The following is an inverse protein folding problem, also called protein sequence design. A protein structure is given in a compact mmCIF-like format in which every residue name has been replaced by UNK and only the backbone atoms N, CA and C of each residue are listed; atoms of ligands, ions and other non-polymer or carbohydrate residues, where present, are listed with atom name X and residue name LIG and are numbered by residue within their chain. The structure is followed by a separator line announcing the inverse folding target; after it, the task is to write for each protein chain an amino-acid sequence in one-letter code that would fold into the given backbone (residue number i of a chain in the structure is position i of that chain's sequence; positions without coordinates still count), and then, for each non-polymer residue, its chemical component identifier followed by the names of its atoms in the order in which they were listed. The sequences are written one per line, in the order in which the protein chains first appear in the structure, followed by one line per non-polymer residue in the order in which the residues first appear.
data_IF_030026329929
#
_entry.id   IF_030026329929
#
_cell.length_a   1.000
_cell.length_b   1.000
_cell.length_c   1.000
_cell.angle_alpha   90.00
_cell.angle_beta   90.00
_cell.angle_gamma   90.00
#
_symmetry.space_group_name_H-M   'P 1'
#
loop_
_entity.id
_entity.type
_entity.pdbx_description
1 polymer ?
#
# COMPACT_ATOMS: atom_id res chain seq x y z
N UNK A 1 36.24 -80.17 -16.52
CA UNK A 1 35.14 -78.97 -16.53
C UNK A 1 35.20 -78.36 -16.88
N UNK A 2 34.94 -78.33 -17.79
CA UNK A 2 34.95 -76.28 -18.73
C UNK A 2 33.77 -74.99 -17.31
N UNK A 3 34.36 -74.59 -16.93
CA UNK A 3 34.04 -73.75 -15.89
C UNK A 3 33.60 -72.35 -16.79
N UNK A 4 31.94 -72.69 -16.23
CA UNK A 4 30.96 -71.66 -16.75
C UNK A 4 31.53 -70.13 -16.19
N UNK A 5 32.29 -69.22 -17.30
CA UNK A 5 31.70 -67.74 -16.78
C UNK A 5 30.45 -67.26 -16.59
N UNK A 6 30.79 -65.63 -15.58
CA UNK A 6 29.66 -65.10 -15.49
C UNK A 6 29.16 -64.63 -16.98
N UNK A 7 29.89 -64.43 -18.22
CA UNK A 7 29.54 -64.50 -19.18
C UNK A 7 28.52 -65.29 -20.08
N UNK A 8 29.27 -66.60 -19.66
CA UNK A 8 28.56 -67.85 -20.13
C UNK A 8 26.89 -67.85 -19.49
N UNK A 9 26.52 -67.39 -18.01
CA UNK A 9 25.67 -67.78 -17.22
C UNK A 9 25.24 -66.82 -17.28
N UNK A 10 25.22 -65.49 -17.97
CA UNK A 10 24.61 -64.86 -18.05
C UNK A 10 23.95 -64.91 -19.79
N UNK A 11 24.52 -65.17 -21.09
CA UNK A 11 24.33 -65.59 -21.92
C UNK A 11 23.42 -66.82 -22.13
N UNK A 12 23.74 -67.70 -21.16
CA UNK A 12 22.49 -68.57 -21.55
C UNK A 12 21.28 -68.79 -20.62
N UNK A 13 21.62 -67.83 -19.44
CA UNK A 13 20.36 -67.71 -18.61
C UNK A 13 19.23 -66.45 -19.00
N UNK A 14 19.79 -65.52 -19.61
CA UNK A 14 18.82 -64.37 -20.03
C UNK A 14 18.92 -64.97 -21.36
N UNK A 15 19.43 -64.87 -22.42
CA UNK A 15 18.96 -65.32 -23.67
C UNK A 15 18.52 -66.36 -24.21
N UNK A 16 18.70 -67.80 -23.66
CA UNK A 16 18.32 -68.82 -23.85
C UNK A 16 16.87 -69.50 -23.35
N UNK A 17 16.58 -69.35 -21.68
CA UNK A 17 15.89 -69.38 -21.15
C UNK A 17 14.73 -68.22 -21.02
N UNK A 18 14.83 -67.53 -21.49
CA UNK A 18 13.89 -66.52 -21.01
C UNK A 18 13.37 -66.50 -22.61
N UNK A 19 14.01 -66.20 -23.63
CA UNK A 19 12.53 -66.45 -25.16
C UNK A 19 12.39 -67.44 -25.41
N UNK A 20 13.24 -68.94 -24.78
CA UNK A 20 11.92 -70.49 -24.88
C UNK A 20 10.53 -70.39 -24.26
N UNK A 21 11.12 -69.74 -22.38
CA UNK A 21 9.84 -70.34 -21.83
C UNK A 21 8.62 -69.24 -22.13
N UNK A 22 8.72 -67.71 -22.67
CA UNK A 22 8.02 -66.52 -22.60
C UNK A 22 7.31 -67.12 -24.09
N UNK A 23 8.17 -67.83 -25.04
CA UNK A 23 6.99 -68.45 -26.19
C UNK A 23 6.33 -70.03 -25.78
N UNK A 24 6.93 -70.65 -24.83
CA UNK A 24 6.18 -71.58 -24.65
C UNK A 24 5.36 -71.89 -23.78
N UNK A 25 4.77 -70.73 -23.27
CA UNK A 25 3.62 -70.52 -21.93
C UNK A 25 2.66 -70.43 -22.91
N UNK A 26 1.50 -71.77 -22.10
CA UNK A 26 0.18 -71.76 -23.15
C UNK A 26 -0.44 -70.69 -21.85
N UNK A 27 -1.12 -69.80 -23.16
CA UNK A 27 -2.21 -68.37 -22.58
C UNK A 27 -2.95 -68.98 -21.48
N UNK A 28 -2.93 -68.60 -20.58
CA UNK A 28 -3.90 -68.88 -19.67
C UNK A 28 -5.15 -68.52 -19.53
N UNK A 29 -6.20 -69.68 -19.71
CA UNK A 29 -7.85 -69.21 -19.46
C UNK A 29 -8.13 -68.62 -18.81
N UNK A 30 -7.81 -67.47 -18.04
CA UNK A 30 -8.14 -66.72 -17.28
C UNK A 30 -8.72 -65.31 -17.51
N UNK A 31 -10.22 -64.49 -17.88
CA UNK A 31 -10.91 -63.53 -18.47
C UNK A 31 -10.47 -62.17 -18.84
N UNK A 32 -8.84 -62.03 -18.18
CA UNK A 32 -7.84 -60.72 -18.75
C UNK A 32 -7.36 -61.54 -20.03
N UNK A 33 -8.36 -61.59 -20.98
CA UNK A 33 -7.86 -61.52 -22.80
C UNK A 33 -7.86 -59.48 -22.45
N UNK A 34 -6.64 -59.58 -23.27
CA UNK A 34 -6.44 -58.13 -23.92
C UNK A 34 -5.52 -56.96 -23.01
N UNK A 35 -4.48 -57.77 -22.25
CA UNK A 35 -2.83 -57.05 -22.24
C UNK A 35 -2.88 -56.91 -23.65
N UNK A 36 -2.67 -56.00 -24.73
CA UNK A 36 -2.44 -56.16 -26.39
C UNK A 36 -0.75 -55.85 -25.83
N UNK A 37 -0.39 -55.51 -24.97
CA UNK A 37 1.47 -55.69 -24.84
C UNK A 37 2.17 -55.90 -23.48
N UNK A 38 2.22 -57.80 -23.88
CA UNK A 38 2.56 -58.17 -22.95
C UNK A 38 4.30 -58.30 -23.54
N UNK A 39 5.21 -57.49 -23.71
CA UNK A 39 6.73 -57.62 -24.23
C UNK A 39 7.69 -58.43 -23.38
N UNK A 40 7.29 -59.60 -24.11
CA UNK A 40 8.55 -60.92 -23.85
C UNK A 40 9.55 -60.82 -23.08
N UNK A 41 10.24 -59.29 -23.29
CA UNK A 41 11.45 -59.42 -22.84
C UNK A 41 11.70 -58.89 -21.55
N UNK A 42 10.52 -58.02 -20.96
CA UNK A 42 10.50 -57.52 -19.86
C UNK A 42 9.65 -58.63 -18.87
N UNK A 43 9.08 -59.39 -19.04
CA UNK A 43 8.17 -60.70 -18.63
C UNK A 43 9.12 -61.02 -17.20
N UNK A 44 8.82 -61.48 -16.38
CA UNK A 44 8.97 -61.92 -15.07
C UNK A 44 10.11 -61.41 -14.51
N UNK A 45 10.64 -60.00 -15.14
CA UNK A 45 11.91 -59.62 -14.39
C UNK A 45 11.99 -58.83 -13.24
N UNK A 46 12.79 -58.78 -12.21
CA UNK A 46 12.87 -58.16 -10.76
C UNK A 46 12.54 -56.39 -11.26
N UNK A 47 11.71 -56.19 -10.76
CA UNK A 47 11.45 -54.14 -10.34
C UNK A 47 11.92 -53.64 -9.40
N UNK A 48 12.93 -52.78 -9.74
CA UNK A 48 13.58 -52.10 -8.58
C UNK A 48 13.31 -50.28 -9.09
N UNK A 49 12.81 -49.59 -7.93
CA UNK A 49 12.79 -48.37 -8.06
C UNK A 49 13.56 -47.48 -6.89
N UNK A 50 14.06 -46.69 -7.42
CA UNK A 50 14.57 -45.51 -6.73
C UNK A 50 13.88 -44.25 -6.50
N UNK A 51 13.86 -43.88 -5.23
CA UNK A 51 12.61 -42.50 -4.69
C UNK A 51 11.30 -42.67 -4.78
N UNK A 52 10.93 -44.59 -4.52
CA UNK A 52 9.52 -44.53 -4.45
C UNK A 52 9.41 -44.83 -3.17
N UNK A 53 8.03 -43.85 -2.28
CA UNK A 53 7.53 -44.11 -1.04
C UNK A 53 8.83 -43.62 0.12
N UNK A 54 9.80 -42.78 -0.46
CA UNK A 54 10.25 -42.26 0.47
C UNK A 54 11.70 -43.34 0.86
N UNK A 55 12.04 -44.13 0.12
CA UNK A 55 13.14 -45.18 0.19
C UNK A 55 14.05 -45.09 -0.89
N UNK A 56 15.55 -44.83 -0.12
CA UNK A 56 16.24 -44.91 -2.15
C UNK A 56 16.48 -45.81 -2.67
N UNK A 57 15.94 -47.27 -2.69
CA UNK A 57 15.73 -48.19 -3.26
C UNK A 57 14.62 -49.64 -3.01
N UNK A 58 13.28 -49.67 -3.86
CA UNK A 58 12.23 -50.29 -3.31
C UNK A 58 12.45 -51.22 -4.48
N UNK A 59 12.11 -52.61 -3.84
CA UNK A 59 11.41 -53.60 -4.98
C UNK A 59 9.86 -53.77 -4.80
N UNK A 60 9.49 -53.66 -5.80
CA UNK A 60 8.22 -54.00 -6.61
C UNK A 60 7.55 -55.05 -6.60
N UNK A 61 8.60 -56.14 -7.13
CA UNK A 61 8.27 -57.44 -7.93
C UNK A 61 8.51 -57.56 -8.93
N UNK A 62 8.42 -58.78 -9.48
CA UNK A 62 8.18 -58.92 -11.00
C UNK A 62 7.66 -58.04 -11.97
N UNK A 63 7.97 -57.67 -13.22
CA UNK A 63 7.81 -56.93 -14.28
C UNK A 63 6.31 -58.44 -14.57
N UNK A 64 4.96 -57.57 -14.87
CA UNK A 64 3.97 -58.88 -15.41
C UNK A 64 3.01 -58.30 -16.47
N UNK A 65 3.02 -56.98 -16.72
CA UNK A 65 2.81 -56.52 -17.68
C UNK A 65 2.04 -54.67 -17.57
N UNK A 66 2.43 -53.89 -18.43
CA UNK A 66 2.22 -52.51 -18.81
C UNK A 66 1.24 -51.82 -19.43
N UNK A 67 0.36 -51.03 -19.05
CA UNK A 67 -0.29 -50.00 -19.93
C UNK A 67 0.42 -48.58 -20.39
N UNK A 68 0.20 -48.32 -21.46
CA UNK A 68 0.39 -46.61 -21.88
C UNK A 68 -0.58 -45.77 -21.39
N UNK A 69 -0.54 -44.98 -20.60
CA UNK A 69 -1.45 -44.17 -19.90
C UNK A 69 -1.42 -42.97 -20.63
N UNK A 70 -2.29 -41.99 -21.20
CA UNK A 70 -2.02 -40.82 -21.36
C UNK A 70 -2.55 -39.94 -19.99
N UNK A 71 -1.56 -38.71 -19.47
CA UNK A 71 -1.73 -38.13 -18.38
C UNK A 71 -1.51 -36.34 -18.61
N UNK A 72 -2.42 -35.49 -18.48
CA UNK A 72 -2.50 -34.19 -18.59
C UNK A 72 -2.03 -33.67 -17.12
N UNK A 73 -0.77 -33.16 -17.72
CA UNK A 73 0.11 -32.42 -16.29
C UNK A 73 0.76 -31.08 -17.27
N UNK A 74 -0.60 -29.96 -16.43
CA UNK A 74 -0.09 -28.42 -16.38
C UNK A 74 0.04 -28.24 -18.10
N UNK A 75 -1.52 -28.61 -18.62
CA UNK A 75 -1.46 -28.46 -20.21
C UNK A 75 -0.73 -29.36 -21.42
N UNK A 76 0.10 -30.29 -21.07
CA UNK A 76 0.49 -30.98 -21.66
C UNK A 76 -0.04 -32.21 -21.59
N UNK A 77 0.16 -33.60 -22.84
CA UNK A 77 -0.43 -34.71 -22.62
C UNK A 77 0.98 -35.04 -22.47
N UNK A 78 1.34 -35.96 -21.53
CA UNK A 78 2.55 -36.87 -21.23
C UNK A 78 2.09 -38.55 -21.65
N UNK A 79 3.01 -39.27 -22.13
CA UNK A 79 2.58 -40.90 -22.14
C UNK A 79 3.27 -41.40 -20.81
N UNK A 80 2.55 -41.87 -19.90
CA UNK A 80 3.05 -42.56 -18.73
C UNK A 80 3.10 -44.25 -19.05
N UNK A 81 4.09 -45.41 -18.35
CA UNK A 81 3.68 -46.55 -18.52
C UNK A 81 3.40 -46.96 -17.02
N UNK A 82 2.18 -47.63 -17.12
CA UNK A 82 1.70 -47.89 -15.86
C UNK A 82 1.94 -49.34 -15.50
N UNK A 83 3.16 -49.34 -14.79
CA UNK A 83 3.37 -51.23 -14.59
C UNK A 83 2.56 -52.02 -14.39
N UNK A 84 2.42 -53.26 -14.25
CA UNK A 84 1.77 -54.10 -12.99
C UNK A 84 3.08 -55.08 -12.32
N UNK A 85 3.12 -54.95 -11.24
CA UNK A 85 4.45 -56.13 -10.35
C UNK A 85 3.57 -56.64 -9.89
N UNK A 86 4.37 -58.20 -9.48
CA UNK A 86 3.79 -58.93 -8.61
C UNK A 86 5.17 -60.26 -8.67
N UNK A 87 4.54 -61.57 -8.20
CA UNK A 87 4.84 -63.04 -8.36
C UNK A 87 4.33 -63.36 -9.46
N UNK A 88 5.72 -64.29 -10.32
CA UNK A 88 5.65 -64.85 -11.03
C UNK A 88 6.44 -66.48 -11.21
N UNK A 89 5.54 -67.38 -10.92
CA UNK A 89 6.33 -68.41 -10.79
C UNK A 89 5.91 -69.17 -12.00
N UNK A 90 6.67 -70.23 -12.71
CA UNK A 90 6.62 -71.23 -13.83
C UNK A 90 6.81 -72.74 -13.26
N UNK A 91 5.69 -73.49 -13.56
CA UNK A 91 5.65 -74.77 -13.17
C UNK A 91 5.51 -75.68 -14.28
N UNK A 92 5.95 -76.76 -14.10
CA UNK A 92 5.76 -77.41 -15.50
C UNK A 92 5.16 -79.09 -14.54
N UNK A 93 3.65 -79.07 -15.48
CA UNK A 93 2.91 -80.11 -15.12
C UNK A 93 3.37 -81.26 -16.10
N UNK A 94 3.71 -82.49 -14.81
CA UNK A 94 3.03 -83.73 -16.17
C UNK A 94 1.76 -83.83 -16.87
N UNK A 95 2.12 -84.50 -17.86
CA UNK A 95 0.97 -84.51 -18.92
C UNK A 95 -0.24 -85.70 -18.32
N UNK A 96 0.53 -86.69 -18.09
CA UNK A 96 -0.35 -88.01 -17.06
C UNK A 96 0.02 -88.01 -15.70
N UNK A 97 0.93 -87.42 -14.97
CA UNK A 97 0.73 -87.14 -13.89
C UNK A 97 1.12 -86.39 -12.97
N UNK A 98 0.13 -86.67 -11.55
CA UNK A 98 -0.11 -85.35 -10.78
C UNK A 98 1.20 -84.83 -10.58
N UNK A 99 2.18 -84.58 -10.94
CA UNK A 99 4.00 -84.06 -10.53
C UNK A 99 3.67 -82.69 -11.17
N UNK A 100 3.91 -81.51 -10.20
CA UNK A 100 4.66 -80.30 -10.66
C UNK A 100 5.95 -80.62 -10.32
N UNK A 101 6.41 -79.32 -10.97
CA UNK A 101 7.98 -79.15 -11.13
C UNK A 101 8.12 -77.90 -11.44
N UNK A 102 8.72 -76.86 -10.12
CA UNK A 102 8.76 -75.74 -10.31
C UNK A 102 9.79 -75.17 -11.10
N UNK A 103 10.45 -74.47 -12.32
CA UNK A 103 10.84 -73.92 -12.98
C UNK A 103 11.66 -72.62 -12.99
N UNK A 104 10.52 -72.08 -12.77
CA UNK A 104 10.76 -70.57 -12.22
C UNK A 104 10.06 -69.70 -11.12
N UNK A 105 10.78 -69.55 -9.83
CA UNK A 105 10.10 -68.32 -8.96
C UNK A 105 10.84 -67.08 -8.90
N UNK A 106 10.23 -66.03 -8.95
CA UNK A 106 10.78 -64.82 -8.53
C UNK A 106 11.82 -64.42 -9.60
N UNK A 107 11.86 -65.14 -10.77
CA UNK A 107 13.31 -64.46 -11.70
C UNK A 107 14.44 -65.40 -11.79
N UNK A 108 14.56 -66.71 -11.09
CA UNK A 108 15.57 -67.13 -10.89
C UNK A 108 15.03 -68.83 -10.98
N UNK A 109 15.93 -69.34 -11.62
CA UNK A 109 15.49 -70.85 -11.99
C UNK A 109 15.95 -72.07 -11.36
N UNK A 110 14.93 -72.49 -11.43
CA UNK A 110 14.90 -73.87 -10.13
C UNK A 110 15.93 -74.98 -11.08
N UNK A 111 16.15 -75.85 -9.98
CA UNK A 111 16.87 -77.12 -10.21
C UNK A 111 15.82 -77.97 -11.51
N UNK A 112 14.51 -78.00 -11.33
CA UNK A 112 13.49 -78.54 -12.31
C UNK A 112 13.42 -78.14 -13.73
N UNK A 113 14.63 -76.66 -13.93
CA UNK A 113 15.04 -76.62 -15.64
C UNK A 113 15.47 -77.69 -16.08
N UNK A 114 15.93 -78.56 -15.53
CA UNK A 114 17.01 -79.60 -16.43
C UNK A 114 16.27 -80.25 -16.68
N UNK A 115 15.05 -81.23 -15.35
CA UNK A 115 14.52 -81.84 -15.95
C UNK A 115 13.64 -81.68 -16.90
N UNK A 116 12.80 -80.46 -16.76
CA UNK A 116 11.83 -80.28 -18.14
C UNK A 116 12.91 -80.22 -19.47
N UNK A 117 14.01 -79.83 -19.53
CA UNK A 117 14.36 -79.53 -20.67
C UNK A 117 15.18 -80.79 -21.59
N UNK A 118 14.95 -81.71 -20.80
CA UNK A 118 15.14 -83.21 -21.25
C UNK A 118 14.53 -84.02 -21.56
N UNK A 119 12.87 -83.51 -20.94
CA UNK A 119 11.88 -83.91 -21.62
C UNK A 119 10.18 -82.89 -21.70
N UNK A 120 10.63 -82.20 -22.58
CA UNK A 120 9.84 -81.57 -23.16
C UNK A 120 8.24 -81.58 -23.05
N UNK A 121 8.00 -82.78 -23.92
CA UNK A 121 7.04 -83.44 -24.49
C UNK A 121 6.06 -84.36 -23.97
N UNK A 122 6.29 -84.16 -22.07
CA UNK A 122 6.06 -84.71 -20.99
C UNK A 122 5.58 -83.59 -20.00
N UNK A 123 5.52 -82.72 -20.49
CA UNK A 123 5.44 -81.41 -19.36
C UNK A 123 4.58 -80.35 -20.07
N UNK A 124 3.49 -79.86 -19.55
CA UNK A 124 3.16 -78.52 -19.66
C UNK A 124 3.52 -77.19 -19.03
N UNK A 125 3.49 -76.18 -19.62
CA UNK A 125 3.81 -75.02 -18.48
C UNK A 125 2.66 -74.39 -18.29
N UNK A 126 2.72 -74.36 -16.78
CA UNK A 126 1.74 -73.54 -16.11
C UNK A 126 2.18 -72.55 -15.47
N UNK A 127 1.61 -70.80 -15.70
CA UNK A 127 1.81 -69.57 -15.07
C UNK A 127 1.20 -69.48 -14.12
N UNK A 128 1.76 -69.62 -12.29
CA UNK A 128 1.57 -69.20 -11.51
C UNK A 128 1.75 -67.78 -10.78
N UNK A 129 0.93 -66.78 -11.13
CA UNK A 129 1.09 -65.75 -10.53
C UNK A 129 0.44 -65.27 -9.80
N UNK A 130 0.42 -64.02 -8.98
CA UNK A 130 0.03 -62.98 -7.95
C UNK A 130 0.35 -61.35 -8.04
N UNK A 131 -0.76 -60.71 -8.31
CA UNK A 131 -0.42 -59.48 -8.32
C UNK A 131 -0.05 -58.65 -7.44
N UNK A 132 0.73 -58.20 -7.02
CA UNK A 132 1.18 -57.54 -5.63
C UNK A 132 1.01 -55.84 -5.43
N UNK A 133 1.95 -54.89 -6.89
CA UNK A 133 2.08 -53.22 -7.14
C UNK A 133 1.65 -53.31 -8.41
N UNK A 134 1.56 -51.59 -8.47
CA UNK A 134 1.23 -51.06 -9.77
C UNK A 134 1.95 -49.90 -9.40
N UNK A 135 2.89 -49.42 -10.44
CA UNK A 135 3.74 -48.15 -10.59
C UNK A 135 3.60 -47.43 -11.89
N UNK A 136 3.57 -46.02 -11.71
CA UNK A 136 3.24 -45.29 -12.71
C UNK A 136 5.04 -44.31 -13.19
N UNK A 137 4.94 -44.90 -14.55
CA UNK A 137 6.70 -44.04 -14.74
C UNK A 137 6.40 -43.22 -15.89
N UNK A 138 7.69 -42.52 -16.46
CA UNK A 138 7.78 -41.73 -17.83
C UNK A 138 8.49 -42.78 -18.45
N UNK A 139 8.25 -43.43 -19.70
CA UNK A 139 9.55 -44.70 -19.88
C UNK A 139 10.86 -44.16 -20.10
N UNK A 140 11.26 -42.71 -20.28
CA UNK A 140 12.41 -42.15 -19.85
C UNK A 140 13.52 -42.66 -18.60
N UNK A 141 12.20 -42.42 -17.60
CA UNK A 141 12.61 -42.94 -16.20
C UNK A 141 13.60 -44.33 -15.97
N UNK A 142 12.80 -45.14 -16.79
CA UNK A 142 13.78 -46.53 -16.94
C UNK A 142 14.79 -46.71 -17.53
N UNK A 143 15.83 -46.66 -16.53
CA UNK A 143 17.39 -46.22 -17.39
C UNK A 143 18.00 -47.39 -17.69
N UNK A 144 17.44 -48.25 -17.38
CA UNK A 144 18.21 -49.68 -18.45
C UNK A 144 17.26 -50.38 -19.16
N UNK A 145 16.13 -49.13 -20.02
CA UNK A 145 15.57 -50.37 -20.97
C UNK A 145 16.33 -50.50 -22.07
N UNK A 146 17.17 -49.94 -22.84
CA UNK A 146 17.74 -50.67 -24.01
C UNK A 146 18.22 -52.15 -23.63
N UNK A 147 18.91 -52.03 -22.33
CA UNK A 147 19.66 -53.36 -22.13
C UNK A 147 18.79 -54.65 -21.68
N UNK A 148 17.97 -54.12 -21.35
CA UNK A 148 17.01 -54.96 -20.87
C UNK A 148 16.46 -55.87 -22.35
N UNK A 149 15.34 -54.43 -23.22
CA UNK A 149 15.30 -55.23 -24.09
C UNK A 149 15.92 -56.15 -25.22
N UNK A 150 17.43 -55.96 -25.01
CA UNK A 150 18.27 -56.58 -25.50
C UNK A 150 18.48 -57.84 -24.92
N UNK A 151 18.09 -57.98 -23.76
CA UNK A 151 18.17 -59.53 -22.79
C UNK A 151 19.89 -59.01 -22.35
N UNK A 152 20.11 -58.19 -22.23
CA UNK A 152 21.50 -57.69 -21.18
C UNK A 152 21.13 -57.83 -19.69
N UNK A 153 20.35 -57.02 -20.06
CA UNK A 153 19.94 -56.85 -17.75
C UNK A 153 19.28 -57.31 -17.62
N UNK A 154 19.65 -58.36 -16.28
CA UNK A 154 18.38 -59.29 -15.55
C UNK A 154 17.55 -58.54 -15.09
N UNK A 155 17.45 -56.88 -14.88
CA UNK A 155 16.81 -56.10 -13.94
C UNK A 155 16.10 -55.21 -14.24
N UNK A 156 15.13 -54.61 -14.05
CA UNK A 156 14.25 -52.71 -14.36
C UNK A 156 14.60 -52.25 -13.43
N UNK A 157 15.62 -51.28 -13.80
CA UNK A 157 15.68 -49.91 -12.95
C UNK A 157 14.85 -49.02 -13.30
N UNK A 158 14.06 -48.09 -12.07
CA UNK A 158 12.96 -47.33 -12.50
C UNK A 158 13.94 -45.88 -11.53
N UNK A 159 14.15 -44.78 -11.93
CA UNK A 159 14.41 -43.61 -11.26
C UNK A 159 13.31 -42.71 -11.51
N UNK A 160 12.88 -42.73 -10.45
CA UNK A 160 11.32 -41.83 -10.22
C UNK A 160 11.89 -40.64 -9.64
N UNK A 161 13.05 -40.14 -9.21
CA UNK A 161 13.48 -38.85 -8.41
C UNK A 161 14.28 -38.36 -9.42
N UNK A 162 15.04 -38.68 -10.67
CA UNK A 162 15.52 -38.20 -11.45
C UNK A 162 17.07 -37.81 -11.10
N UNK A 163 17.44 -38.43 -10.00
CA UNK A 163 18.94 -38.21 -9.49
C UNK A 163 20.03 -38.63 -10.11
N UNK A 164 19.83 -39.99 -10.96
CA UNK A 164 20.86 -40.72 -11.99
C UNK A 164 20.90 -40.27 -12.97
N UNK A 165 20.04 -39.59 -13.54
CA UNK A 165 19.91 -38.78 -14.86
C UNK A 165 20.29 -37.64 -15.25
N UNK A 166 21.14 -36.84 -14.37
CA UNK A 166 21.53 -35.42 -14.42
C UNK A 166 23.55 -35.55 -14.71
N UNK A 167 22.90 -35.52 -16.36
CA UNK A 167 24.86 -35.56 -16.83
C UNK A 167 25.40 -34.51 -15.99
N UNK A 168 27.28 -34.48 -16.32
CA UNK A 168 27.73 -33.01 -15.72
C UNK A 168 27.55 -32.18 -16.50
N UNK A 169 27.30 -32.41 -17.91
CA UNK A 169 27.26 -31.33 -18.59
C UNK A 169 26.01 -30.21 -18.37
N UNK A 170 24.78 -31.25 -17.74
CA UNK A 170 23.30 -30.32 -17.55
C UNK A 170 23.42 -29.34 -16.07
N UNK A 171 24.53 -29.85 -15.42
CA UNK A 171 24.81 -29.48 -13.86
C UNK A 171 25.57 -28.06 -14.46
N UNK A 172 26.42 -28.44 -14.93
CA UNK A 172 27.50 -27.26 -15.50
C UNK A 172 26.77 -26.18 -15.91
N UNK A 173 25.80 -26.53 -17.01
CA UNK A 173 25.22 -25.30 -18.18
C UNK A 173 24.01 -24.68 -16.93
N UNK A 174 23.48 -25.50 -15.95
CA UNK A 174 22.42 -24.81 -14.64
C UNK A 174 23.21 -23.93 -13.80
N UNK A 175 24.43 -24.41 -13.15
CA UNK A 175 25.81 -23.55 -12.74
C UNK A 175 25.83 -22.13 -13.37
N UNK A 176 26.00 -22.50 -14.68
CA UNK A 176 26.38 -21.19 -15.40
C UNK A 176 24.97 -20.30 -15.34
N UNK A 177 23.97 -20.80 -15.75
CA UNK A 177 22.61 -20.30 -15.61
C UNK A 177 22.30 -19.26 -14.20
N UNK A 178 23.16 -20.18 -13.10
CA UNK A 178 23.08 -19.61 -11.78
C UNK A 178 23.48 -18.15 -11.25
N UNK A 179 24.82 -18.64 -12.00
CA UNK A 179 26.13 -17.27 -11.65
C UNK A 179 25.73 -16.27 -12.44
N UNK A 180 25.18 -16.45 -13.88
CA UNK A 180 24.48 -15.27 -14.82
C UNK A 180 23.51 -14.82 -13.78
N UNK A 181 22.80 -15.31 -13.08
CA UNK A 181 21.43 -14.82 -12.67
C UNK A 181 21.67 -13.72 -11.18
N UNK A 182 22.80 -14.51 -10.29
CA UNK A 182 23.39 -14.01 -9.56
C UNK A 182 24.09 -12.73 -9.76
N UNK A 183 24.62 -12.55 -10.86
CA UNK A 183 25.33 -11.52 -11.36
C UNK A 183 24.27 -10.39 -11.68
N UNK A 184 23.04 -10.46 -12.19
CA UNK A 184 21.69 -10.13 -12.72
C UNK A 184 21.55 -9.16 -11.47
N UNK A 185 21.47 -10.27 -10.62
CA UNK A 185 20.94 -9.41 -8.67
C UNK A 185 21.96 -8.97 -8.06
N UNK A 186 23.48 -8.91 -8.05
CA UNK A 186 24.20 -8.07 -7.62
C UNK A 186 24.06 -6.50 -8.55
N UNK A 187 24.00 -6.36 -9.47
CA UNK A 187 23.90 -5.25 -10.03
C UNK A 187 22.50 -4.68 -9.71
N UNK A 188 21.36 -5.25 -9.61
CA UNK A 188 19.82 -4.67 -9.34
C UNK A 188 19.99 -4.06 -7.89
N UNK A 189 21.19 -4.62 -7.11
CA UNK A 189 21.05 -4.60 -5.65
C UNK A 189 22.02 -3.37 -5.38
N UNK A 190 23.28 -3.75 -6.10
CA UNK A 190 24.03 -2.39 -6.21
C UNK A 190 23.13 -0.46 -6.82
N UNK A 191 22.54 -1.14 -8.31
CA UNK A 191 21.34 0.07 -8.35
C UNK A 191 20.33 0.58 -7.13
N UNK A 192 19.75 -0.48 -6.79
CA UNK A 192 19.30 0.15 -5.88
C UNK A 192 19.70 0.46 -4.39
N UNK A 193 20.93 0.56 -4.00
CA UNK A 193 21.50 1.02 -3.07
C UNK A 193 22.12 2.31 -3.20
N UNK A 194 22.35 2.74 -4.57
CA UNK A 194 22.56 3.58 -5.22
C UNK A 194 21.50 5.08 -4.78
N UNK A 195 19.83 4.12 -5.28
CA UNK A 195 18.71 4.69 -5.34
C UNK A 195 18.39 5.38 -3.91
N UNK A 196 18.63 4.13 -3.13
CA UNK A 196 18.66 4.34 -1.47
C UNK A 196 19.45 5.91 -0.88
N UNK A 197 20.57 5.61 -1.16
CA UNK A 197 21.52 6.96 -1.07
C UNK A 197 20.91 8.16 -1.44
N UNK A 198 20.74 8.24 -2.92
CA UNK A 198 20.30 9.85 -3.59
C UNK A 198 18.78 10.00 -2.45
N UNK A 199 17.73 9.10 -2.19
CA UNK A 199 17.03 9.52 -1.35
C UNK A 199 16.83 9.62 -0.51
N UNK A 200 18.08 9.16 0.72
CA UNK A 200 18.17 9.78 1.86
C UNK A 200 18.93 11.11 1.30
N UNK A 201 19.61 11.79 0.40
CA UNK A 201 20.35 12.96 0.50
C UNK A 201 18.98 13.64 0.25
N UNK A 202 18.13 13.33 -0.38
CA UNK A 202 16.93 14.11 -0.85
C UNK A 202 16.07 14.14 0.54
N UNK A 203 15.96 13.30 1.08
CA UNK A 203 14.96 13.67 2.53
C UNK A 203 15.91 14.44 3.36
N UNK A 204 17.50 14.43 3.31
CA UNK A 204 17.91 15.50 4.20
C UNK A 204 17.78 17.17 3.51
N UNK A 205 17.94 17.59 2.09
CA UNK A 205 17.64 18.17 2.01
C UNK A 205 16.24 18.96 2.32
N UNK A 206 15.22 18.04 1.99
CA UNK A 206 13.67 18.13 2.20
C UNK A 206 13.65 18.55 3.86
N UNK A 207 13.97 18.01 4.60
CA UNK A 207 14.14 18.25 6.15
C UNK A 207 14.81 19.97 6.27
N UNK A 208 15.88 20.28 5.69
CA UNK A 208 17.11 21.40 6.04
C UNK A 208 15.97 22.74 5.26
N UNK A 209 15.05 22.26 3.97
CA UNK A 209 13.96 23.28 3.50
C UNK A 209 12.94 23.53 4.62
N UNK A 210 12.38 22.31 5.14
CA UNK A 210 11.64 22.43 5.99
C UNK A 210 11.99 23.23 7.50
N UNK A 211 13.09 23.40 7.57
CA UNK A 211 13.53 23.70 8.96
C UNK A 211 13.70 25.27 8.39
N UNK A 212 13.98 25.65 6.93
CA UNK A 212 14.14 26.81 7.26
C UNK A 212 12.69 27.50 6.78
N UNK A 213 11.89 27.21 6.56
CA UNK A 213 10.79 27.34 6.19
C UNK A 213 10.04 27.47 7.67
N UNK A 214 9.80 26.96 8.42
CA UNK A 214 9.38 27.18 9.91
C UNK A 214 10.48 28.41 10.91
N UNK A 215 11.24 28.39 10.54
CA UNK A 215 11.99 29.93 11.15
C UNK A 215 11.45 31.16 10.28
N UNK A 216 11.40 31.04 8.68
CA UNK A 216 10.12 31.81 8.33
C UNK A 216 9.05 32.40 8.50
N UNK A 217 8.48 31.62 8.79
CA UNK A 217 6.95 31.16 9.46
C UNK A 217 6.89 31.98 11.20
N UNK A 218 7.98 31.78 11.68
CA UNK A 218 8.30 31.67 12.95
C UNK A 218 8.48 33.75 12.97
N UNK A 219 9.48 33.95 12.42
CA UNK A 219 9.65 35.47 12.00
C UNK A 219 8.47 36.30 11.29
N UNK A 220 7.56 35.77 10.37
CA UNK A 220 6.38 36.29 10.05
C UNK A 220 5.83 36.69 11.31
N UNK A 221 5.30 35.75 11.78
CA UNK A 221 4.29 35.11 13.19
C UNK A 221 4.75 36.50 14.33
N UNK A 222 5.94 36.54 14.38
CA UNK A 222 6.84 37.57 15.39
C UNK A 222 6.39 39.14 14.69
N UNK A 223 6.33 39.33 13.47
CA UNK A 223 6.21 40.67 12.90
C UNK A 223 5.14 40.62 12.62
N UNK A 224 4.28 40.16 12.84
CA UNK A 224 2.91 39.91 12.72
C UNK A 224 2.42 40.51 14.28
N UNK A 225 3.00 39.84 15.35
CA UNK A 225 2.38 39.96 16.90
C UNK A 225 2.62 41.77 16.82
N UNK A 226 4.02 42.39 16.29
CA UNK A 226 4.53 43.42 16.71
C UNK A 226 3.68 44.46 15.88
N UNK A 227 3.26 44.30 14.80
CA UNK A 227 2.36 44.96 14.20
C UNK A 227 0.45 45.21 14.49
N UNK A 228 0.12 43.87 14.79
CA UNK A 228 -0.65 43.82 15.85
C UNK A 228 -0.75 44.87 17.49
N UNK A 229 0.41 44.83 17.89
CA UNK A 229 0.46 45.25 19.10
C UNK A 229 0.95 47.11 18.67
N UNK A 230 1.38 47.36 17.59
CA UNK A 230 0.91 48.85 17.10
C UNK A 230 -0.32 48.92 16.34
N UNK A 231 -1.47 48.66 16.19
CA UNK A 231 -2.38 48.72 15.84
C UNK A 231 -3.21 48.87 17.07
N UNK A 232 -3.08 47.95 18.02
CA UNK A 232 -3.81 48.00 19.56
C UNK A 232 -3.71 49.50 20.12
N UNK A 233 -2.15 49.58 19.71
CA UNK A 233 -1.70 50.96 20.90
C UNK A 233 -2.21 52.59 19.56
N UNK A 234 -2.20 52.48 18.33
CA UNK A 234 -2.86 53.34 17.90
C UNK A 234 -4.25 53.45 17.53
N UNK A 235 -5.33 52.48 17.57
CA UNK A 235 -6.77 52.23 18.61
C UNK A 235 -7.10 52.88 19.83
N UNK A 236 -6.25 52.34 20.45
CA UNK A 236 -5.80 53.19 21.88
C UNK A 236 -5.83 54.76 21.89
N UNK A 237 -5.04 55.49 21.09
CA UNK A 237 -4.83 56.77 20.98
C UNK A 237 -5.87 57.11 20.10
N UNK A 238 -6.55 56.88 19.21
CA UNK A 238 -7.86 57.08 18.24
C UNK A 238 -9.18 57.14 19.67
N UNK A 239 -8.70 55.94 20.22
CA UNK A 239 -10.00 56.22 21.32
C UNK A 239 -9.94 57.61 22.24
N UNK A 240 -8.67 57.71 22.75
CA UNK A 240 -8.63 58.48 23.55
C UNK A 240 -8.42 60.02 22.77
N UNK A 241 -8.12 60.16 21.48
CA UNK A 241 -8.37 61.27 20.67
C UNK A 241 -9.98 61.43 20.48
N UNK A 242 -10.83 60.63 20.47
CA UNK A 242 -12.26 60.65 20.32
C UNK A 242 -12.70 61.10 21.12
N UNK A 243 -12.88 60.76 22.82
CA UNK A 243 -13.31 61.30 24.13
C UNK A 243 -12.87 62.58 24.26
N UNK A 244 -11.44 63.01 23.68
CA UNK A 244 -11.28 64.72 23.88
C UNK A 244 -11.79 65.46 22.95
N UNK A 245 -12.43 65.12 21.31
CA UNK A 245 -13.04 65.48 20.59
C UNK A 245 -14.82 65.47 21.35
N UNK A 246 -15.10 64.90 21.90
CA UNK A 246 -16.15 64.60 22.33
C UNK A 246 -16.46 65.71 23.81
N UNK A 247 -15.56 65.69 24.12
CA UNK A 247 -15.62 66.38 25.39
C UNK A 247 -15.24 67.96 24.88
N UNK A 248 -14.66 68.43 23.89
CA UNK A 248 -15.17 69.67 23.44
C UNK A 248 -15.90 69.98 22.65
N UNK A 249 -16.74 69.11 22.10
CA UNK A 249 -18.36 69.67 21.63
C UNK A 249 -19.31 69.82 22.44
N UNK A 250 -19.52 69.17 23.49
CA UNK A 250 -19.96 69.17 24.73
C UNK A 250 -19.66 70.82 25.32
N UNK A 251 -18.04 70.91 25.05
CA UNK A 251 -17.91 72.23 25.84
C UNK A 251 -18.59 73.37 24.96
N UNK A 252 -18.81 73.28 23.03
CA UNK A 252 -19.06 74.11 22.50
C UNK A 252 -20.25 74.43 22.41
N UNK A 253 -20.89 73.27 22.68
CA UNK A 253 -22.57 73.45 22.98
C UNK A 253 -23.05 74.21 23.90
N UNK A 254 -22.10 73.94 25.29
CA UNK A 254 -22.57 74.81 26.59
C UNK A 254 -22.25 76.10 26.22
N UNK A 255 -21.06 76.30 25.51
CA UNK A 255 -20.83 78.12 24.95
C UNK A 255 -21.81 78.62 24.47
N UNK A 256 -22.56 77.40 23.37
CA UNK A 256 -23.62 77.89 22.48
C UNK A 256 -24.77 78.31 22.90
N UNK A 257 -25.16 77.42 24.16
CA UNK A 257 -26.51 77.71 24.90
C UNK A 257 -25.68 79.21 25.54
N UNK A 258 -24.57 79.18 26.22
CA UNK A 258 -24.65 80.45 26.81
C UNK A 258 -24.85 81.72 25.94
N UNK A 259 -23.96 81.85 25.15
CA UNK A 259 -23.98 82.54 23.94
C UNK A 259 -25.38 82.97 23.34
N UNK A 260 -26.32 82.02 23.20
CA UNK A 260 -28.26 82.06 23.14
C UNK A 260 -28.16 83.28 24.31
N UNK A 261 -28.56 82.65 25.37
CA UNK A 261 -28.94 83.44 26.45
C UNK A 261 -28.24 84.76 26.86
N UNK A 262 -26.81 84.56 26.34
CA UNK A 262 -26.44 86.21 26.12
C UNK A 262 -26.74 87.11 25.55
N UNK A 263 -27.06 86.05 24.09
CA UNK A 263 -27.94 87.29 23.53
C UNK A 263 -29.63 87.60 23.54
N UNK A 264 -30.26 86.60 24.18
CA UNK A 264 -31.47 86.85 24.67
C UNK A 264 -31.43 88.33 25.74
N UNK A 265 -30.49 88.36 26.58
CA UNK A 265 -30.01 88.86 27.66
C UNK A 265 -29.89 90.29 26.76
N UNK A 266 -29.34 90.20 26.04
CA UNK A 266 -28.97 91.70 25.38
C UNK A 266 -30.02 92.50 24.56
N UNK A 267 -30.93 91.25 24.05
CA UNK A 267 -32.37 91.13 23.29
C UNK A 267 -33.24 92.19 24.43
N UNK A 268 -33.02 91.63 25.54
CA UNK A 268 -34.26 92.18 26.84
C UNK A 268 -33.97 93.93 27.49
N UNK A 269 -32.70 93.68 27.20
CA UNK A 269 -31.50 95.15 27.68
C UNK A 269 -32.13 96.35 26.21
N UNK A 270 -31.84 95.56 24.87
CA UNK A 270 -32.77 96.58 23.88
C UNK A 270 -33.54 97.44 24.13
N UNK A 271 -35.00 96.35 24.48
CA UNK A 271 -36.36 96.61 24.87
C UNK A 271 -36.50 97.22 25.90
N UNK A 272 -35.45 97.09 26.81
CA UNK A 272 -35.56 97.90 27.95
C UNK A 272 -35.10 99.41 27.79
N UNK A 273 -34.09 99.58 27.06
CA UNK A 273 -33.53 100.44 26.75
C UNK A 273 -34.73 101.25 25.76
N UNK A 274 -35.60 100.71 24.64
CA UNK A 274 -36.66 101.14 23.97
C UNK A 274 -37.94 101.78 25.05
N UNK A 275 -37.97 100.94 25.94
CA UNK A 275 -38.99 101.29 26.75
C UNK A 275 -38.36 102.74 27.21
N UNK A 276 -37.05 102.92 27.82
CA UNK A 276 -36.74 104.45 28.74
C UNK A 276 -36.43 105.41 27.74
N UNK A 277 -36.20 104.82 26.26
CA UNK A 277 -36.72 106.09 25.39
C UNK A 277 -37.48 107.52 25.44
N UNK A 278 -38.67 107.10 25.20
CA UNK A 278 -39.60 107.38 25.44
C UNK A 278 -39.82 108.00 26.33
N UNK A 279 -39.53 107.51 28.35
CA UNK A 279 -39.80 108.06 28.87
C UNK A 279 -38.51 109.48 29.30
N UNK A 280 -37.37 109.19 28.68
CA UNK A 280 -36.40 110.02 28.72
C UNK A 280 -36.52 111.25 27.79
N UNK A 281 -37.37 111.08 26.72
CA UNK A 281 -37.85 111.75 25.92
C UNK A 281 -39.38 112.59 26.19
N UNK A 282 -40.19 111.81 27.02
CA UNK A 282 -41.26 112.33 27.91
C UNK A 282 -40.66 113.39 29.00
N UNK A 283 -39.57 113.12 29.80
CA UNK A 283 -38.86 113.71 31.16
C UNK A 283 -38.26 114.99 30.56
N UNK A 284 -37.57 115.30 29.24
CA UNK A 284 -37.19 116.22 28.86
C UNK A 284 -38.23 117.07 28.31
N UNK A 285 -38.77 116.75 27.29
CA UNK A 285 -40.04 117.52 27.06
C UNK A 285 -40.76 117.99 28.34
N UNK A 286 -40.72 117.05 29.77
CA UNK A 286 -41.25 118.09 30.66
C UNK A 286 -40.88 119.22 31.66
N UNK A 287 -39.32 118.96 31.63
CA UNK A 287 -37.85 119.30 31.86
C UNK A 287 -38.29 121.01 31.54
N UNK A 288 -38.17 120.77 29.63
CA UNK A 288 -38.40 122.19 28.94
C UNK A 288 -39.52 122.77 29.05
N UNK A 289 -40.73 121.97 29.40
CA UNK A 289 -41.74 123.15 29.77
C UNK A 289 -41.79 123.77 31.29
N UNK A 290 -40.92 122.96 32.18
CA UNK A 290 -40.44 123.75 33.44
C UNK A 290 -39.75 124.68 33.64
N UNK A 291 -38.72 124.99 32.20
CA UNK A 291 -37.79 125.67 32.03
C UNK A 291 -38.66 126.60 31.39
N UNK A 292 -39.25 126.68 30.42
CA UNK A 292 -40.39 127.85 30.33
C UNK A 292 -41.22 128.28 31.58
N UNK A 293 -41.70 127.59 31.89
CA UNK A 293 -42.52 128.34 33.36
C UNK A 293 -41.58 129.19 34.59
N UNK A 294 -40.42 128.42 34.60
CA UNK A 294 -39.49 128.97 35.35
C UNK A 294 -39.20 130.17 34.14
N UNK A 295 -38.85 130.52 33.77
CA UNK A 295 -38.68 132.32 32.62
C UNK A 295 -39.80 132.84 32.35
N UNK A 296 -41.27 132.22 32.72
CA UNK A 296 -42.29 132.74 32.89
C UNK A 296 -42.67 133.51 33.76
N UNK A 297 -42.02 132.71 35.19
CA UNK A 297 -41.99 132.64 36.32
C UNK A 297 -40.96 133.94 36.80
N UNK A 298 -39.66 134.31 35.94
CA UNK A 298 -38.55 134.94 35.94
C UNK A 298 -39.18 136.25 35.34
N UNK A 299 -39.59 136.32 34.30
CA UNK A 299 -40.49 137.45 33.76
C UNK A 299 -41.57 138.14 34.47
N UNK A 300 -42.30 137.78 34.81
CA UNK A 300 -43.65 138.08 36.44
C UNK A 300 -42.48 139.12 37.22
N UNK A 301 -41.29 137.74 37.88
CA UNK A 301 -40.29 138.57 38.87
C UNK A 301 -39.78 139.70 38.73
N UNK A 302 -39.65 140.06 36.92
CA UNK A 302 -38.34 140.84 36.55
C UNK A 302 -39.65 142.28 36.75
N UNK A 303 -40.54 142.00 36.09
CA UNK A 303 -41.65 142.96 35.87
C UNK A 303 -42.09 143.67 37.50
N UNK A 304 -42.15 142.70 38.17
CA UNK A 304 -42.33 143.23 39.93
C UNK A 304 -41.47 144.25 40.24
N UNK A 305 -40.31 143.54 40.26
CA UNK A 305 -39.02 144.33 40.05
C UNK A 305 -38.71 145.99 39.66
N UNK A 306 -39.08 145.79 38.09
CA UNK A 306 -39.52 147.11 37.85
C UNK A 306 -40.29 148.15 38.65
N UNK A 307 -41.73 147.46 38.62
CA UNK A 307 -42.69 148.29 39.45
C UNK A 307 -41.81 148.30 41.16
N UNK A 308 -41.03 148.00 42.07
CA UNK A 308 -40.39 147.70 43.05
C UNK A 308 -39.24 149.43 42.70
N UNK A 309 -38.52 149.55 41.94
CA UNK A 309 -37.75 150.11 41.57
C UNK A 309 -38.03 151.38 40.94
N UNK A 310 -39.04 151.66 40.47
CA UNK A 310 -39.70 153.07 39.77
C UNK A 310 -40.72 153.33 40.74
N UNK A 311 -40.93 152.49 42.49
CA UNK A 311 -41.35 153.51 43.93
C UNK A 311 -39.91 153.63 44.43
N UNK A 312 -38.72 153.72 43.85
CA UNK A 312 -37.20 153.90 44.99
C UNK A 312 -37.25 155.54 44.94
N UNK A 313 -37.16 155.40 43.76
CA UNK A 313 -36.61 157.36 42.92
C UNK A 313 -37.91 158.12 43.85
N UNK A 314 -38.70 157.85 43.89
CA UNK A 314 -39.80 158.72 44.80
C UNK A 314 -39.95 159.33 46.53
N UNK A 315 -38.79 158.49 46.99
CA UNK A 315 -38.76 159.03 48.25
C UNK A 315 -37.41 158.93 49.00
N UNK A 316 -36.66 160.03 48.93
CA UNK A 316 -35.23 160.08 49.69
C UNK A 316 -34.51 160.68 49.76
N UNK A 317 -34.46 162.16 48.99
CA UNK A 317 -33.68 163.56 49.09
C UNK A 317 -34.41 164.01 50.58
N UNK A 318 -33.20 163.99 51.56
CA UNK A 318 -33.27 165.24 52.95
C UNK A 318 -32.55 164.18 53.82
N UNK A 319 -31.32 163.96 54.10
CA UNK A 319 -30.44 164.85 54.92
C UNK A 319 -29.13 164.80 54.59
N UNK A 320 -28.47 165.45 54.79
CA UNK A 320 -26.73 165.84 54.44
C UNK A 320 -26.26 166.15 53.07
#
# INVERSE_FOLDING_TARGET
MNVVTKEDFAEIFNRFIRKTVAKSLVPSQKEYESSTFRQPELYGLPVFVIGYGGRTIAYLGQYIAHKIIKVKQNGKIRTRWRILTGFVRILAKHVEEDIYIELFANGVPSAGVAEWLNNRDKYILIEDREEINEIECDESDIINLSGVMNYEDPVILIDVSGLLKETPADVLARYTEIASINKSMQNLIFEMEQIIEDLKTEVETTKAENRILRTHVYGLSKRLLSTAGTLMHYKSELLKQKELLQFYIERLEAVQESKEKLQAVIGDFHDFMETISPIITEITEKISELEKLKDEAERVLREAERVREEKKERKGGEKE
#
